data_IF_670775801658
#
_entry.id   IF_670775801658
#
_cell.length_a   1.000
_cell.length_b   1.000
_cell.length_c   1.000
_cell.angle_alpha   90.00
_cell.angle_beta   90.00
_cell.angle_gamma   90.00
#
_symmetry.space_group_name_H-M   'P 1'
#
loop_
_entity.id
_entity.type
_entity.pdbx_description
1 polymer ?
#
# COMPACT_ATOMS: atom_id res chain seq x y z
N UNK A 1 -48.98 -45.34 18.52
CA UNK A 1 -50.32 -43.82 17.88
C UNK A 1 -49.00 -43.28 17.65
N UNK A 2 -48.10 -42.72 16.17
CA UNK A 2 -48.62 -42.73 14.79
C UNK A 2 -49.28 -41.92 14.64
N UNK A 3 -48.86 -40.73 13.62
CA UNK A 3 -49.83 -39.61 13.12
C UNK A 3 -49.16 -38.58 13.17
N UNK A 4 -48.52 -37.60 11.73
CA UNK A 4 -48.76 -37.96 10.38
C UNK A 4 -47.72 -36.73 9.90
N UNK A 5 -47.25 -37.44 9.03
CA UNK A 5 -46.72 -36.47 8.08
C UNK A 5 -47.18 -36.00 7.09
N UNK A 6 -47.09 -34.72 6.63
CA UNK A 6 -47.54 -34.09 5.50
C UNK A 6 -46.62 -33.07 4.66
N UNK A 7 -46.79 -33.35 3.54
CA UNK A 7 -46.41 -33.00 2.31
C UNK A 7 -46.97 -31.63 2.22
N UNK A 8 -45.85 -30.69 1.56
CA UNK A 8 -46.40 -29.61 1.01
C UNK A 8 -44.92 -29.54 -0.28
N UNK A 9 -46.14 -29.69 -1.48
CA UNK A 9 -46.10 -29.13 -2.76
C UNK A 9 -44.95 -28.62 -2.79
N UNK A 10 -43.67 -28.63 -3.83
CA UNK A 10 -42.70 -27.95 -4.50
C UNK A 10 -43.35 -27.50 -6.00
N UNK A 11 -43.86 -26.23 -5.82
CA UNK A 11 -44.57 -25.55 -7.25
C UNK A 11 -43.62 -24.75 -8.13
N UNK A 12 -43.53 -25.70 -9.14
CA UNK A 12 -42.65 -24.56 -10.43
C UNK A 12 -43.00 -23.28 -10.60
N UNK A 13 -41.92 -22.56 -10.68
CA UNK A 13 -42.21 -21.23 -11.17
C UNK A 13 -42.07 -21.47 -12.70
N UNK A 14 -42.97 -21.38 -12.86
CA UNK A 14 -42.89 -20.71 -14.82
C UNK A 14 -42.92 -19.43 -15.09
N UNK A 15 -41.51 -19.22 -15.97
CA UNK A 15 -41.14 -17.91 -16.03
C UNK A 15 -42.12 -17.88 -17.66
N UNK A 16 -43.26 -17.59 -17.39
CA UNK A 16 -43.64 -16.42 -18.57
C UNK A 16 -43.21 -15.54 -19.00
N UNK A 17 -42.80 -16.24 -20.86
CA UNK A 17 -42.08 -15.42 -21.77
C UNK A 17 -42.50 -13.63 -21.99
N UNK A 18 -41.85 -12.60 -21.76
CA UNK A 18 -42.52 -11.06 -22.06
C UNK A 18 -42.27 -11.07 -23.78
N UNK A 19 -43.58 -10.16 -24.14
CA UNK A 19 -43.40 -9.78 -25.52
C UNK A 19 -43.15 -8.36 -25.60
N UNK A 20 -41.96 -8.94 -26.75
CA UNK A 20 -40.87 -7.79 -26.92
C UNK A 20 -41.48 -6.54 -27.59
N UNK A 21 -41.74 -5.34 -27.11
CA UNK A 21 -42.18 -4.03 -27.85
C UNK A 21 -41.07 -3.95 -28.75
N UNK A 22 -41.51 -3.55 -29.91
CA UNK A 22 -41.00 -3.42 -31.26
C UNK A 22 -39.65 -1.59 -31.07
N UNK A 23 -38.89 -1.69 -31.12
CA UNK A 23 -38.29 -0.35 -31.50
C UNK A 23 -38.04 0.26 -32.62
N UNK A 24 -37.80 1.63 -32.38
CA UNK A 24 -38.06 2.59 -33.04
C UNK A 24 -39.09 3.17 -33.86
N UNK A 25 -39.21 5.07 -33.05
CA UNK A 25 -39.93 5.77 -33.97
C UNK A 25 -39.02 7.27 -34.29
N UNK A 26 -38.40 7.50 -35.66
CA UNK A 26 -37.61 8.33 -35.64
C UNK A 26 -37.87 9.47 -35.02
N UNK A 27 -36.85 10.62 -34.37
CA UNK A 27 -36.82 11.62 -34.43
C UNK A 27 -36.29 12.53 -35.75
N UNK A 28 -37.53 13.01 -36.26
CA UNK A 28 -37.07 14.21 -37.56
C UNK A 28 -37.05 15.47 -36.82
N UNK A 29 -35.98 16.20 -37.23
CA UNK A 29 -34.84 16.91 -37.01
C UNK A 29 -35.96 18.57 -37.98
N UNK A 30 -36.23 19.49 -36.86
CA UNK A 30 -36.82 20.91 -37.47
C UNK A 30 -36.44 21.95 -36.48
N UNK A 31 -35.33 22.93 -37.03
CA UNK A 31 -34.97 24.41 -36.52
C UNK A 31 -36.64 25.25 -36.84
N UNK A 32 -36.24 26.31 -35.72
CA UNK A 32 -36.75 27.22 -35.90
C UNK A 32 -36.78 28.34 -35.09
N UNK A 33 -35.89 29.17 -35.00
CA UNK A 33 -35.93 30.90 -34.79
C UNK A 33 -37.00 31.29 -33.70
N UNK A 34 -36.86 32.49 -32.52
CA UNK A 34 -36.95 33.89 -32.24
C UNK A 34 -38.18 34.47 -32.81
N UNK A 35 -39.38 34.41 -31.63
CA UNK A 35 -39.42 35.86 -31.85
C UNK A 35 -40.74 36.10 -30.94
N UNK A 36 -40.82 37.27 -30.00
CA UNK A 36 -41.83 37.90 -29.33
C UNK A 36 -43.10 37.83 -29.80
N UNK A 37 -44.50 37.84 -28.36
CA UNK A 37 -45.35 38.40 -28.65
C UNK A 37 -46.36 38.21 -27.79
N UNK A 38 -47.01 38.98 -27.05
CA UNK A 38 -48.06 38.86 -25.67
C UNK A 38 -49.74 39.00 -26.58
N UNK A 39 -50.83 38.48 -25.68
CA UNK A 39 -52.08 38.63 -25.63
C UNK A 39 -53.02 37.84 -25.99
N UNK A 40 -53.81 36.94 -25.24
CA UNK A 40 -54.75 36.60 -24.84
C UNK A 40 -56.13 35.78 -25.73
N UNK A 41 -56.94 35.10 -25.23
CA UNK A 41 -58.09 34.78 -25.29
C UNK A 41 -58.53 33.03 -25.84
N UNK A 42 -59.29 32.49 -24.88
CA UNK A 42 -59.76 31.41 -24.71
C UNK A 42 -60.33 30.59 -26.03
N UNK A 43 -60.02 29.53 -26.15
CA UNK A 43 -61.28 28.61 -26.33
C UNK A 43 -60.91 26.84 -26.50
N UNK A 44 -61.71 25.78 -26.33
CA UNK A 44 -61.37 24.58 -26.84
C UNK A 44 -60.66 23.87 -26.84
N UNK A 45 -60.61 22.96 -25.68
CA UNK A 45 -60.35 20.94 -25.36
C UNK A 45 -59.60 20.72 -26.58
N UNK A 46 -58.34 20.36 -26.66
CA UNK A 46 -57.89 19.05 -27.46
C UNK A 46 -57.27 18.84 -26.31
N UNK A 47 -57.57 17.18 -26.02
CA UNK A 47 -57.14 16.66 -24.53
C UNK A 47 -55.96 15.74 -25.65
N UNK A 48 -54.96 16.32 -25.56
CA UNK A 48 -53.71 15.79 -26.19
C UNK A 48 -53.62 14.94 -25.01
N UNK A 49 -52.97 13.33 -24.75
CA UNK A 49 -53.01 12.85 -23.67
C UNK A 49 -51.16 12.88 -23.64
N UNK A 50 -51.15 14.02 -22.76
CA UNK A 50 -49.65 13.87 -22.54
C UNK A 50 -49.18 12.91 -21.55
N UNK A 51 -48.32 12.15 -21.70
CA UNK A 51 -47.87 10.78 -21.21
C UNK A 51 -47.29 11.29 -19.87
N UNK A 52 -47.66 10.72 -18.41
CA UNK A 52 -47.29 11.23 -17.22
C UNK A 52 -46.00 11.41 -17.21
N UNK A 53 -45.34 12.71 -16.84
CA UNK A 53 -43.92 12.51 -16.28
C UNK A 53 -43.61 12.63 -15.04
N UNK A 54 -43.07 11.06 -14.84
CA UNK A 54 -42.36 10.96 -13.32
C UNK A 54 -41.64 11.70 -13.42
N UNK A 55 -41.56 12.41 -11.87
CA UNK A 55 -40.61 13.35 -11.25
C UNK A 55 -40.69 13.28 -10.13
N UNK A 56 -40.54 13.83 -8.90
CA UNK A 56 -39.98 13.76 -7.37
C UNK A 56 -41.33 13.42 -7.13
N UNK A 57 -42.49 13.94 -7.48
CA UNK A 57 -43.81 13.82 -6.83
C UNK A 57 -44.41 12.82 -7.15
N UNK A 58 -45.77 11.82 -6.81
CA UNK A 58 -46.76 10.82 -6.67
C UNK A 58 -46.98 11.25 -8.03
N UNK A 59 -47.58 10.36 -9.08
CA UNK A 59 -48.24 11.08 -10.28
C UNK A 59 -48.86 10.32 -10.52
N UNK A 60 -50.33 10.97 -10.77
CA UNK A 60 -51.22 9.89 -11.30
C UNK A 60 -51.61 9.66 -13.03
N UNK A 61 -51.50 8.05 -12.88
CA UNK A 61 -51.30 7.29 -14.49
C UNK A 61 -52.06 6.10 -14.01
N UNK A 62 -52.41 5.79 -15.07
CA UNK A 62 -53.09 4.17 -15.40
C UNK A 62 -51.86 3.10 -15.63
N UNK A 63 -52.22 1.80 -14.40
CA UNK A 63 -51.12 1.15 -14.33
C UNK A 63 -51.01 0.16 -15.65
N UNK A 64 -49.76 0.05 -16.35
CA UNK A 64 -49.91 -0.68 -17.47
C UNK A 64 -49.80 -2.20 -17.13
N UNK A 65 -50.09 -2.52 -15.91
CA UNK A 65 -50.04 -3.81 -15.57
C UNK A 65 -51.20 -4.03 -15.08
N UNK A 66 -52.16 -3.68 -14.40
CA UNK A 66 -53.29 -3.79 -13.40
C UNK A 66 -54.41 -3.28 -13.86
N UNK A 67 -53.99 -2.21 -15.12
CA UNK A 67 -55.20 -0.97 -15.94
C UNK A 67 -55.77 -0.32 -14.51
N UNK A 68 -55.96 -0.39 -13.34
CA UNK A 68 -56.27 0.50 -12.57
C UNK A 68 -55.74 2.05 -12.56
N UNK A 69 -56.55 3.27 -12.40
CA UNK A 69 -56.09 4.19 -11.92
C UNK A 69 -55.77 4.24 -10.32
N UNK A 70 -54.43 4.78 -10.63
CA UNK A 70 -53.46 4.46 -9.54
C UNK A 70 -52.64 6.04 -9.16
N UNK A 71 -52.97 6.47 -8.13
CA UNK A 71 -51.70 7.32 -7.27
C UNK A 71 -50.75 6.62 -7.21
N UNK A 72 -49.55 6.35 -8.08
CA UNK A 72 -48.28 6.01 -7.70
C UNK A 72 -47.80 5.88 -6.50
N UNK A 73 -47.09 5.57 -5.51
CA UNK A 73 -45.96 5.77 -4.05
C UNK A 73 -44.59 5.78 -4.92
N UNK A 74 -43.86 6.77 -3.97
CA UNK A 74 -42.47 7.14 -4.47
C UNK A 74 -41.68 6.07 -3.61
N UNK A 75 -40.57 5.81 -3.76
CA UNK A 75 -39.54 4.59 -3.15
C UNK A 75 -38.38 5.32 -3.52
N UNK A 76 -37.15 5.11 -2.54
CA UNK A 76 -35.78 5.47 -2.60
C UNK A 76 -35.08 4.83 -2.95
N UNK A 77 -34.53 4.03 -3.66
CA UNK A 77 -33.77 2.91 -4.01
C UNK A 77 -32.20 3.38 -4.25
N UNK A 78 -31.12 2.97 -3.75
CA UNK A 78 -29.97 3.04 -4.09
C UNK A 78 -29.78 2.57 -5.53
N UNK A 79 -29.23 2.94 -6.77
CA UNK A 79 -28.68 2.50 -8.13
C UNK A 79 -27.25 2.02 -7.72
N UNK A 80 -26.76 1.35 -8.60
CA UNK A 80 -24.82 1.17 -9.11
C UNK A 80 -24.20 2.23 -9.43
N UNK A 81 -24.91 3.55 -9.55
CA UNK A 81 -24.06 4.62 -9.85
C UNK A 81 -24.01 5.16 -8.57
N UNK A 82 -25.24 5.40 -7.56
CA UNK A 82 -25.23 5.66 -6.04
C UNK A 82 -23.97 5.28 -5.45
N UNK A 83 -23.76 4.09 -5.32
CA UNK A 83 -22.51 3.50 -4.85
C UNK A 83 -21.37 3.48 -5.39
N UNK A 84 -20.90 3.57 -6.92
CA UNK A 84 -19.74 3.98 -7.29
C UNK A 84 -19.34 5.34 -6.76
N UNK A 85 -20.39 6.04 -6.99
CA UNK A 85 -20.31 7.96 -6.47
C UNK A 85 -19.89 7.72 -5.38
N UNK A 86 -20.85 6.61 -4.21
CA UNK A 86 -20.10 6.88 -2.68
C UNK A 86 -18.68 6.32 -2.39
N UNK A 87 -18.22 5.34 -3.18
CA UNK A 87 -16.92 4.95 -2.91
C UNK A 87 -15.80 5.93 -3.24
N UNK A 88 -16.44 6.44 -4.65
CA UNK A 88 -15.37 7.63 -5.10
C UNK A 88 -15.56 8.78 -3.80
N UNK A 89 -16.36 8.74 -3.11
CA UNK A 89 -16.20 10.18 -2.23
C UNK A 89 -15.71 9.50 -1.07
N UNK A 90 -15.59 8.04 -0.59
CA UNK A 90 -14.71 7.13 0.21
C UNK A 90 -13.34 7.47 -0.07
N UNK A 91 -12.87 7.37 -1.00
CA UNK A 91 -11.62 7.62 -1.56
C UNK A 91 -11.06 8.47 -1.90
N UNK A 92 -11.71 9.82 -2.10
CA UNK A 92 -11.28 11.20 -2.15
C UNK A 92 -11.09 11.83 -0.96
N UNK A 93 -12.31 11.67 0.30
CA UNK A 93 -12.26 12.34 1.86
C UNK A 93 -12.01 11.30 2.85
N UNK A 94 -11.55 10.65 2.27
CA UNK A 94 -10.75 9.58 3.61
C UNK A 94 -12.07 9.46 4.55
N UNK A 95 -11.00 9.72 5.87
CA UNK A 95 -11.78 9.56 7.11
C UNK A 95 -13.09 11.03 7.40
N UNK A 96 -12.52 11.90 6.45
CA UNK A 96 -13.93 12.88 6.49
C UNK A 96 -15.27 12.73 5.75
N UNK A 97 -15.27 11.25 4.78
CA UNK A 97 -16.50 10.96 4.71
C UNK A 97 -17.24 10.25 5.24
N UNK A 98 -16.48 9.74 6.66
CA UNK A 98 -17.66 8.98 7.74
C UNK A 98 -18.50 10.59 7.93
N UNK A 99 -18.50 11.76 7.76
CA UNK A 99 -19.01 12.43 8.04
C UNK A 99 -19.92 12.98 7.37
N UNK A 100 -19.50 12.86 6.20
CA UNK A 100 -20.01 14.03 4.72
C UNK A 100 -21.14 12.52 4.27
N UNK A 101 -20.73 11.37 4.03
CA UNK A 101 -21.38 10.25 3.53
C UNK A 101 -22.98 10.29 3.97
N UNK A 102 -23.05 10.53 5.05
CA UNK A 102 -24.34 10.27 5.25
C UNK A 102 -25.67 11.38 5.33
N UNK A 103 -25.02 12.75 5.01
CA UNK A 103 -25.50 14.10 4.36
C UNK A 103 -25.93 13.82 3.16
N UNK A 104 -24.95 13.02 2.25
CA UNK A 104 -25.01 12.96 0.19
C UNK A 104 -25.89 12.18 -0.03
N UNK A 105 -25.83 10.69 1.03
CA UNK A 105 -26.33 9.74 0.64
C UNK A 105 -28.23 9.19 0.16
N UNK A 106 -28.55 10.59 1.07
CA UNK A 106 -30.16 10.69 0.48
C UNK A 106 -30.48 11.33 -0.58
N UNK A 107 -29.43 12.26 -1.31
CA UNK A 107 -29.24 13.06 -2.39
C UNK A 107 -29.40 11.85 -3.32
N UNK A 108 -27.95 11.00 -3.37
CA UNK A 108 -27.58 9.66 -4.32
C UNK A 108 -28.86 9.27 -4.55
N UNK A 109 -29.87 8.53 -4.04
CA UNK A 109 -30.97 7.65 -4.26
C UNK A 109 -31.82 8.11 -5.33
N UNK A 110 -32.09 6.92 -6.09
CA UNK A 110 -32.93 7.20 -7.70
C UNK A 110 -34.84 6.99 -7.29
N UNK A 111 -35.15 7.88 -7.52
CA UNK A 111 -36.61 7.93 -7.83
C UNK A 111 -38.04 6.87 -8.74
N UNK A 112 -38.34 6.19 -7.22
CA UNK A 112 -38.85 4.83 -7.87
C UNK A 112 -40.17 4.94 -7.82
N UNK A 113 -41.13 4.99 -8.80
CA UNK A 113 -42.53 5.12 -8.94
C UNK A 113 -43.27 3.42 -8.92
N UNK A 114 -43.72 3.65 -8.01
CA UNK A 114 -44.31 1.73 -7.61
C UNK A 114 -46.28 1.82 -7.74
N UNK A 115 -47.14 0.89 -8.37
CA UNK A 115 -48.37 0.68 -8.19
C UNK A 115 -48.89 -0.08 -6.68
N UNK A 116 -49.85 0.97 -6.11
CA UNK A 116 -50.23 0.24 -5.13
C UNK A 116 -50.86 -0.68 -5.33
N UNK A 117 -51.86 -0.92 -5.83
CA UNK A 117 -52.56 -2.62 -6.08
C UNK A 117 -51.71 -3.37 -6.72
N UNK A 118 -50.31 -3.64 -7.53
CA UNK A 118 -49.78 -4.53 -7.96
C UNK A 118 -47.89 -4.37 -7.75
N UNK A 119 -47.43 -3.84 -7.27
CA UNK A 119 -46.40 -3.06 -6.70
C UNK A 119 -45.36 -2.91 -7.73
N UNK A 120 -45.72 -3.53 -8.96
CA UNK A 120 -44.75 -3.36 -10.13
C UNK A 120 -44.34 -2.06 -10.42
N UNK A 121 -43.06 -1.82 -10.42
CA UNK A 121 -42.54 -0.61 -11.38
C UNK A 121 -43.26 0.05 -12.00
N UNK A 122 -43.66 1.45 -12.43
CA UNK A 122 -44.33 2.05 -13.41
C UNK A 122 -43.15 2.73 -13.96
N UNK A 123 -42.06 3.41 -13.26
CA UNK A 123 -41.58 4.18 -13.47
C UNK A 123 -40.48 4.38 -13.02
N UNK A 124 -39.13 4.97 -13.54
CA UNK A 124 -37.66 5.41 -12.55
C UNK A 124 -37.65 6.53 -12.76
N UNK A 125 -37.28 7.35 -12.09
CA UNK A 125 -36.66 8.55 -12.72
C UNK A 125 -34.76 8.51 -11.56
N UNK A 126 -33.77 8.82 -12.39
CA UNK A 126 -32.28 8.67 -11.68
C UNK A 126 -32.10 10.08 -11.57
N UNK A 127 -31.64 10.60 -10.48
CA UNK A 127 -31.26 11.84 -10.57
C UNK A 127 -29.84 11.65 -11.21
N UNK A 128 -28.90 11.04 -11.35
CA UNK A 128 -27.74 11.52 -12.06
C UNK A 128 -27.81 10.49 -13.33
N UNK A 129 -28.00 11.30 -14.40
CA UNK A 129 -27.95 10.75 -15.50
C UNK A 129 -26.50 10.86 -16.15
N UNK A 130 -25.55 9.66 -16.61
CA UNK A 130 -24.65 9.20 -16.93
C UNK A 130 -25.22 9.44 -18.43
N UNK A 131 -24.24 9.70 -19.55
CA UNK A 131 -24.30 9.30 -20.85
C UNK A 131 -23.69 7.85 -20.87
N UNK A 132 -25.02 6.92 -20.31
CA UNK A 132 -24.75 5.66 -20.72
C UNK A 132 -24.84 4.88 -22.07
N UNK A 133 -24.83 5.92 -22.79
CA UNK A 133 -24.58 5.40 -24.31
C UNK A 133 -23.88 4.62 -24.86
N UNK A 134 -23.03 3.34 -24.16
CA UNK A 134 -22.28 2.11 -24.45
C UNK A 134 -23.38 1.29 -24.67
N UNK A 135 -23.88 0.79 -25.77
CA UNK A 135 -24.26 -0.36 -26.48
C UNK A 135 -23.96 -1.44 -25.38
N UNK A 136 -25.07 -2.22 -25.04
CA UNK A 136 -24.84 -3.67 -24.80
C UNK A 136 -23.98 -4.74 -24.96
N UNK A 137 -22.69 -4.02 -26.17
CA UNK A 137 -22.10 -5.09 -26.18
C UNK A 137 -21.20 -6.14 -25.42
N UNK A 138 -21.17 -7.19 -25.77
CA UNK A 138 -20.15 -8.34 -25.08
C UNK A 138 -18.80 -8.42 -25.40
N UNK A 139 -18.21 -8.12 -24.32
CA UNK A 139 -17.04 -8.39 -23.88
C UNK A 139 -16.30 -10.15 -23.66
N UNK A 140 -15.69 -11.18 -24.40
CA UNK A 140 -15.30 -12.21 -23.85
C UNK A 140 -14.03 -11.90 -24.15
N UNK A 141 -13.08 -12.82 -22.55
CA UNK A 141 -12.26 -12.96 -21.95
C UNK A 141 -11.84 -14.10 -21.93
N UNK A 142 -10.90 -14.81 -23.22
CA UNK A 142 -10.62 -16.45 -23.49
C UNK A 142 -9.18 -16.41 -22.23
N UNK A 143 -9.10 -17.23 -20.75
CA UNK A 143 -8.27 -17.08 -19.86
C UNK A 143 -7.72 -18.47 -20.48
N UNK A 144 -6.92 -19.14 -21.19
CA UNK A 144 -6.74 -20.57 -21.47
C UNK A 144 -8.01 -21.06 -21.97
N UNK A 145 -8.53 -22.18 -20.85
CA UNK A 145 -9.83 -23.07 -21.67
C UNK A 145 -11.33 -22.52 -20.83
N UNK A 146 -10.93 -21.27 -20.02
CA UNK A 146 -12.39 -20.08 -19.36
C UNK A 146 -12.41 -19.62 -20.59
N UNK A 147 -13.53 -19.38 -20.47
CA UNK A 147 -14.21 -17.76 -21.34
C UNK A 147 -15.03 -16.97 -20.25
N UNK A 148 -14.75 -15.91 -20.49
CA UNK A 148 -15.61 -15.12 -19.19
C UNK A 148 -16.48 -14.05 -20.32
N UNK A 149 -17.82 -14.18 -20.11
CA UNK A 149 -18.33 -13.36 -21.23
C UNK A 149 -18.51 -11.73 -20.24
N UNK A 150 -18.51 -10.64 -20.19
CA UNK A 150 -18.51 -9.80 -19.35
C UNK A 150 -19.28 -8.58 -20.21
N UNK A 151 -20.54 -7.99 -20.45
CA UNK A 151 -20.80 -6.65 -20.70
C UNK A 151 -19.71 -5.88 -20.65
N UNK A 152 -19.35 -5.19 -21.89
CA UNK A 152 -18.18 -3.88 -21.92
C UNK A 152 -18.72 -2.82 -20.96
N UNK A 153 -19.91 -2.19 -20.56
CA UNK A 153 -19.71 -1.52 -19.63
C UNK A 153 -19.29 -1.89 -18.03
N UNK A 154 -19.41 -3.04 -17.57
CA UNK A 154 -18.59 -4.01 -16.26
C UNK A 154 -17.05 -3.39 -16.25
N UNK A 155 -16.76 -3.99 -17.66
CA UNK A 155 -15.26 -3.99 -18.05
C UNK A 155 -14.64 -2.18 -17.91
N UNK A 156 -15.46 -1.57 -18.36
CA UNK A 156 -14.91 0.02 -18.31
C UNK A 156 -15.21 0.07 -16.92
N UNK A 157 -16.24 0.20 -16.45
CA UNK A 157 -16.68 0.61 -14.71
C UNK A 157 -15.52 0.06 -13.78
N UNK A 158 -15.26 -1.24 -14.16
CA UNK A 158 -13.98 -2.55 -13.13
C UNK A 158 -12.65 -1.38 -13.32
N UNK A 159 -12.45 -1.30 -15.17
CA UNK A 159 -11.02 -0.62 -14.89
C UNK A 159 -11.12 0.77 -14.78
N UNK A 160 -11.78 1.90 -14.45
CA UNK A 160 -12.15 2.99 -14.32
C UNK A 160 -11.62 3.07 -12.53
N UNK A 161 -12.13 2.13 -12.08
CA UNK A 161 -12.33 1.93 -10.36
C UNK A 161 -10.94 0.92 -9.92
N UNK A 162 -10.21 0.44 -10.98
CA UNK A 162 -8.89 -0.23 -10.60
C UNK A 162 -7.78 1.47 -10.88
N UNK A 163 -8.41 1.58 -12.18
CA UNK A 163 -7.23 3.13 -12.27
C UNK A 163 -7.38 4.12 -11.05
N UNK A 164 -8.36 4.33 -10.64
CA UNK A 164 -8.91 5.62 -9.39
C UNK A 164 -8.29 4.96 -7.95
N UNK A 165 -8.41 3.81 -7.70
CA UNK A 165 -7.80 2.95 -6.62
C UNK A 165 -5.71 3.46 -6.76
N UNK A 166 -5.15 2.72 -8.00
CA UNK A 166 -4.30 2.68 -8.44
C UNK A 166 -3.66 4.49 -8.32
N UNK A 167 -4.50 5.27 -8.53
CA UNK A 167 -3.72 6.86 -8.51
C UNK A 167 -4.06 7.07 -7.01
N UNK A 168 -4.60 6.67 -6.42
CA UNK A 168 -5.46 7.14 -5.32
C UNK A 168 -4.11 6.83 -4.15
N UNK A 169 -3.79 4.96 -4.56
CA UNK A 169 -2.65 4.65 -3.47
C UNK A 169 -1.45 5.26 -3.55
N UNK A 170 -1.33 5.77 -5.44
CA UNK A 170 -0.11 6.57 -5.54
C UNK A 170 0.15 7.59 -5.16
N UNK A 171 -1.31 8.69 -5.15
CA UNK A 171 -0.95 9.76 -4.81
C UNK A 171 -0.99 9.98 -2.82
N UNK A 172 -0.92 8.98 -1.88
CA UNK A 172 -1.04 8.52 -0.57
C UNK A 172 0.57 8.05 -0.63
N UNK A 173 1.05 7.58 -1.43
CA UNK A 173 2.65 7.27 -1.62
C UNK A 173 3.42 8.12 -1.47
N UNK A 174 2.39 9.13 -2.30
CA UNK A 174 3.63 10.57 -2.43
C UNK A 174 3.61 11.37 -1.02
N UNK A 175 2.06 11.63 -1.00
CA UNK A 175 1.46 13.16 -0.12
C UNK A 175 1.98 12.69 1.32
N UNK A 176 2.60 11.11 2.06
CA UNK A 176 2.66 10.96 3.21
C UNK A 176 3.64 11.38 3.99
N UNK A 177 4.75 11.40 2.82
CA UNK A 177 6.33 10.76 3.78
C UNK A 177 7.24 11.30 2.44
N UNK A 178 7.43 13.03 2.25
CA UNK A 178 9.00 13.62 1.71
C UNK A 178 8.81 14.73 2.85
N UNK A 179 9.83 14.64 3.95
CA UNK A 179 10.22 15.37 5.27
C UNK A 179 10.73 16.19 3.70
N UNK A 180 10.54 17.98 3.59
CA UNK A 180 10.58 18.95 2.70
C UNK A 180 12.17 19.19 2.58
N UNK A 181 12.68 19.62 1.65
CA UNK A 181 13.81 19.76 1.88
C UNK A 181 14.40 20.49 2.67
N UNK A 182 15.10 20.57 3.82
CA UNK A 182 15.46 21.41 4.62
C UNK A 182 16.72 21.80 4.69
N UNK A 183 16.83 23.61 4.96
CA UNK A 183 17.87 24.24 4.62
C UNK A 183 19.15 23.86 5.53
N UNK A 184 20.32 24.12 5.23
CA UNK A 184 22.04 23.48 5.60
C UNK A 184 21.56 24.53 6.72
N UNK A 185 21.49 23.83 8.12
CA UNK A 185 21.56 23.95 9.30
C UNK A 185 23.18 24.54 9.89
N UNK A 186 23.01 25.35 11.63
CA UNK A 186 24.38 25.59 11.49
C UNK A 186 25.31 24.31 11.93
N UNK A 187 26.79 24.47 11.70
CA UNK A 187 27.56 23.31 11.75
C UNK A 187 27.65 23.21 13.20
N UNK A 188 28.14 22.06 13.88
CA UNK A 188 28.36 21.75 15.06
C UNK A 188 29.19 20.71 15.18
N UNK A 189 30.36 21.14 16.15
CA UNK A 189 31.38 20.05 16.38
C UNK A 189 31.16 19.22 17.20
N UNK A 190 30.63 18.06 17.04
CA UNK A 190 29.87 17.19 18.01
C UNK A 190 30.88 15.83 17.48
N UNK A 191 31.25 14.93 18.15
CA UNK A 191 32.16 13.58 17.83
C UNK A 191 30.69 12.30 18.21
N UNK A 192 30.61 11.14 17.22
CA UNK A 192 29.77 10.58 17.11
C UNK A 192 29.57 9.89 18.82
N UNK A 193 30.65 9.80 19.46
CA UNK A 193 30.96 9.33 20.45
C UNK A 193 29.71 10.32 21.61
N UNK A 194 30.13 11.38 21.64
CA UNK A 194 28.85 12.21 22.03
C UNK A 194 27.95 12.03 22.29
N UNK A 195 27.76 12.08 20.66
CA UNK A 195 25.81 11.67 20.13
C UNK A 195 25.21 10.21 20.70
N UNK A 196 25.85 9.28 20.71
CA UNK A 196 25.72 7.27 21.53
C UNK A 196 25.40 8.08 22.76
N UNK A 197 26.33 8.85 23.56
CA UNK A 197 26.17 9.30 25.13
C UNK A 197 24.75 9.59 24.92
N UNK A 198 24.48 10.64 24.30
CA UNK A 198 22.69 11.57 25.15
C UNK A 198 21.62 10.70 24.00
N UNK A 199 22.00 10.39 23.00
CA UNK A 199 21.12 9.73 21.71
C UNK A 199 21.34 8.44 21.67
N UNK A 200 22.22 7.91 22.27
CA UNK A 200 22.92 6.33 21.59
C UNK A 200 21.54 5.36 21.66
N UNK A 201 21.69 4.53 21.54
CA UNK A 201 20.59 3.06 22.11
C UNK A 201 20.62 2.65 23.74
N UNK A 202 21.64 2.26 24.57
CA UNK A 202 21.59 2.92 26.03
C UNK A 202 21.19 3.90 26.32
N UNK A 203 21.45 4.85 25.84
CA UNK A 203 20.87 6.14 26.72
C UNK A 203 19.26 6.04 26.39
N UNK A 204 19.04 5.46 25.03
CA UNK A 204 17.29 5.23 24.66
C UNK A 204 16.55 4.58 25.48
N UNK A 205 17.40 3.17 25.78
CA UNK A 205 16.61 2.42 26.55
C UNK A 205 17.05 2.90 27.76
N UNK A 206 17.82 3.37 28.73
CA UNK A 206 17.74 4.07 30.20
C UNK A 206 16.27 4.88 29.80
N UNK A 207 16.48 6.40 29.06
CA UNK A 207 15.22 7.21 29.10
C UNK A 207 14.80 7.47 28.18
N UNK A 208 14.05 7.67 26.88
CA UNK A 208 13.70 7.58 25.80
C UNK A 208 13.35 9.07 25.47
N UNK A 209 12.59 9.69 26.79
CA UNK A 209 12.25 11.28 26.54
C UNK A 209 13.14 11.85 27.28
N UNK A 210 14.36 11.54 27.66
CA UNK A 210 15.43 12.26 27.59
C UNK A 210 16.58 12.27 26.36
N UNK A 211 16.29 10.75 25.42
CA UNK A 211 17.25 11.01 24.50
C UNK A 211 16.25 11.91 23.13
N UNK A 212 14.96 12.42 23.17
CA UNK A 212 14.46 12.72 22.26
C UNK A 212 14.22 14.07 22.63
N UNK A 213 14.17 14.44 23.76
CA UNK A 213 14.67 15.98 24.50
C UNK A 213 15.96 16.69 24.09
N UNK A 214 16.80 15.47 24.35
CA UNK A 214 18.33 16.10 23.85
C UNK A 214 18.70 16.14 22.34
N UNK A 215 18.06 15.17 21.58
CA UNK A 215 18.04 15.31 20.34
C UNK A 215 17.55 16.22 19.76
N UNK A 216 16.04 16.57 20.22
CA UNK A 216 15.42 17.90 19.25
C UNK A 216 16.08 19.66 20.03
N UNK A 217 16.59 19.46 20.83
CA UNK A 217 17.21 20.69 21.29
C UNK A 217 18.66 20.88 20.95
N UNK A 218 19.90 19.87 21.36
CA UNK A 218 21.08 19.52 20.33
C UNK A 218 21.61 19.38 19.23
N UNK A 219 20.72 18.68 18.58
CA UNK A 219 21.25 18.01 17.55
C UNK A 219 20.13 18.04 16.13
N UNK A 220 19.25 18.34 16.36
CA UNK A 220 17.86 18.38 15.56
C UNK A 220 18.12 19.66 14.32
N UNK A 221 18.37 19.65 13.28
CA UNK A 221 18.33 20.34 11.97
C UNK A 221 19.52 20.70 12.49
N UNK A 222 20.66 20.36 13.08
CA UNK A 222 21.86 20.95 13.01
C UNK A 222 23.33 20.08 12.19
N UNK A 223 23.71 20.84 11.72
CA UNK A 223 25.25 19.66 10.85
C UNK A 223 25.90 19.28 11.21
N UNK A 224 26.49 18.36 10.96
CA UNK A 224 27.70 17.69 11.61
C UNK A 224 28.64 17.04 10.67
N UNK A 225 29.94 16.97 10.99
CA UNK A 225 30.92 16.05 9.96
C UNK A 225 31.52 14.96 10.85
N UNK A 226 31.03 13.24 10.49
CA UNK A 226 31.52 12.81 10.68
C UNK A 226 31.75 11.99 10.05
N UNK A 227 32.86 10.24 10.27
CA UNK A 227 33.37 9.61 9.44
C UNK A 227 32.27 8.33 9.46
N UNK A 228 32.11 7.64 8.28
CA UNK A 228 31.59 6.06 8.58
C UNK A 228 32.02 5.23 7.38
N UNK A 229 31.82 4.04 7.85
CA UNK A 229 31.86 2.95 6.30
C UNK A 229 30.60 3.18 5.88
N UNK A 230 30.73 2.72 4.26
CA UNK A 230 29.42 2.60 3.50
C UNK A 230 29.47 1.76 3.32
N UNK A 231 27.76 0.74 3.56
CA UNK A 231 27.65 -0.14 3.60
C UNK A 231 26.62 -0.39 2.05
N UNK A 232 25.58 0.13 1.85
CA UNK A 232 24.96 0.54 0.49
C UNK A 232 24.47 1.79 -0.07
N UNK A 233 24.72 2.15 -1.09
CA UNK A 233 24.14 3.45 -1.78
C UNK A 233 22.81 2.86 -2.73
N UNK A 234 21.41 3.33 -2.50
CA UNK A 234 20.49 3.23 -2.96
C UNK A 234 19.56 4.67 -3.68
N UNK A 235 20.03 4.77 -5.03
CA UNK A 235 19.52 5.67 -6.27
C UNK A 235 18.01 5.81 -6.24
N UNK A 236 17.12 6.73 -5.74
CA UNK A 236 15.83 6.99 -6.18
C UNK A 236 15.24 7.47 -7.56
N UNK A 237 14.18 6.95 -8.05
CA UNK A 237 13.79 6.97 -9.26
C UNK A 237 12.90 7.75 -9.16
N UNK A 238 13.45 8.77 -10.45
CA UNK A 238 12.55 9.86 -10.35
C UNK A 238 11.59 9.66 -11.70
N UNK A 239 10.05 9.37 -11.68
CA UNK A 239 9.26 9.24 -12.83
C UNK A 239 8.31 10.07 -12.16
N UNK A 240 7.79 10.53 -13.30
CA UNK A 240 6.60 11.46 -13.54
C UNK A 240 5.71 11.70 -12.27
N UNK A 241 5.53 10.95 -11.69
CA UNK A 241 4.45 10.88 -10.67
C UNK A 241 5.27 10.06 -8.81
N UNK A 242 6.50 9.56 -9.40
CA UNK A 242 7.42 8.63 -8.09
C UNK A 242 8.26 9.35 -8.00
N UNK A 243 8.43 10.89 -7.27
CA UNK A 243 9.90 10.88 -6.38
C UNK A 243 10.35 10.37 -5.20
N UNK A 244 10.93 8.90 -5.38
CA UNK A 244 11.77 8.35 -4.51
C UNK A 244 13.13 8.93 -4.33
N UNK A 245 13.09 9.33 -2.60
CA UNK A 245 14.77 9.96 -2.70
C UNK A 245 15.85 9.25 -2.71
N UNK A 246 16.87 9.23 -3.22
CA UNK A 246 17.83 8.53 -3.09
C UNK A 246 18.32 8.38 -1.65
N UNK A 247 19.51 7.71 -1.40
CA UNK A 247 19.51 7.12 0.32
C UNK A 247 20.60 6.45 0.54
N UNK A 248 21.57 6.83 1.22
CA UNK A 248 23.50 5.67 0.95
C UNK A 248 23.16 5.60 2.99
N UNK A 249 23.36 4.43 3.03
CA UNK A 249 23.65 3.75 3.81
C UNK A 249 24.63 3.62 4.80
N UNK A 250 25.11 3.92 6.01
CA UNK A 250 26.36 4.02 6.88
C UNK A 250 26.27 3.76 7.88
N UNK A 251 27.49 2.60 8.39
CA UNK A 251 27.90 2.48 9.26
C UNK A 251 28.88 3.04 10.55
N UNK A 252 28.57 3.08 11.36
CA UNK A 252 29.51 4.22 12.23
C UNK A 252 30.24 3.13 13.28
N UNK A 253 31.56 3.82 13.31
CA UNK A 253 32.43 3.23 14.21
C UNK A 253 32.99 4.16 15.84
N UNK A 254 32.37 4.12 16.97
CA UNK A 254 31.72 2.88 17.18
C UNK A 254 30.51 2.16 16.77
N UNK A 255 29.85 1.02 16.49
CA UNK A 255 28.46 0.60 16.03
C UNK A 255 27.26 1.37 17.52
N UNK A 256 26.32 1.22 16.93
CA UNK A 256 25.20 1.40 18.06
C UNK A 256 24.85 0.82 18.45
N UNK A 257 24.65 -0.58 17.74
CA UNK A 257 23.95 -2.27 18.16
C UNK A 257 25.53 -3.04 17.64
N UNK A 258 26.21 -3.23 18.96
CA UNK A 258 27.23 -4.25 18.63
C UNK A 258 26.58 -5.79 18.48
N UNK A 259 25.49 -6.29 18.85
CA UNK A 259 25.10 -7.23 18.80
C UNK A 259 24.32 -7.97 17.75
N UNK A 260 23.88 -7.05 16.74
CA UNK A 260 23.06 -6.30 15.09
C UNK A 260 24.45 -6.03 13.99
N UNK A 261 25.55 -7.32 13.65
CA UNK A 261 25.78 -6.19 12.48
C UNK A 261 25.02 -6.10 11.23
N UNK A 262 23.89 -6.27 11.37
CA UNK A 262 23.31 -5.99 9.91
C UNK A 262 22.41 -4.85 9.43
N UNK A 263 22.17 -4.22 11.37
CA UNK A 263 21.82 -3.00 11.26
C UNK A 263 22.33 -2.28 11.25
N UNK A 264 22.07 -1.09 10.00
CA UNK A 264 22.68 0.48 9.98
C UNK A 264 22.36 1.27 10.96
N UNK A 265 23.33 2.19 11.35
CA UNK A 265 23.09 3.12 12.20
C UNK A 265 22.87 4.46 11.58
N UNK A 266 23.34 4.32 10.36
CA UNK A 266 23.05 6.32 9.72
C UNK A 266 22.15 6.30 8.45
N UNK A 267 21.28 6.80 8.03
CA UNK A 267 20.50 6.67 6.60
C UNK A 267 20.43 8.50 6.27
N UNK A 268 21.50 8.30 5.28
CA UNK A 268 21.86 9.98 4.35
C UNK A 268 21.22 10.32 3.46
N UNK A 269 19.81 10.79 3.05
CA UNK A 269 18.83 11.84 2.43
C UNK A 269 19.73 12.22 1.36
N UNK A 270 19.48 12.35 0.11
CA UNK A 270 20.26 13.05 -0.70
C UNK A 270 19.22 13.35 -2.06
N UNK A 271 19.20 14.37 -2.61
CA UNK A 271 18.18 14.43 -4.36
C UNK A 271 19.22 15.57 -5.26
N UNK A 272 20.01 16.27 -4.73
CA UNK A 272 20.66 17.56 -5.29
C UNK A 272 21.46 16.57 -6.50
N UNK A 273 22.27 16.96 -7.60
CA UNK A 273 22.43 16.52 -8.69
C UNK A 273 24.17 16.39 -8.45
N UNK A 274 24.71 17.24 -7.68
CA UNK A 274 26.05 17.42 -6.61
C UNK A 274 26.57 16.35 -5.86
N UNK A 275 25.61 16.11 -4.99
CA UNK A 275 25.54 14.82 -3.89
C UNK A 275 25.52 13.53 -4.84
N UNK A 276 24.87 13.68 -5.90
CA UNK A 276 24.74 11.89 -6.73
C UNK A 276 25.99 11.59 -7.40
N UNK A 277 26.86 12.28 -7.94
CA UNK A 277 28.05 12.49 -8.41
C UNK A 277 29.08 12.57 -7.53
N UNK A 278 28.87 13.21 -6.56
CA UNK A 278 29.44 12.73 -5.61
C UNK A 278 29.74 10.89 -4.95
N UNK A 279 28.48 10.62 -4.39
CA UNK A 279 27.98 9.47 -4.26
C UNK A 279 28.18 8.76 -5.29
N UNK A 280 28.30 8.56 -6.45
CA UNK A 280 28.32 7.54 -7.02
C UNK A 280 30.26 7.18 -7.60
N UNK A 281 30.86 7.90 -7.32
CA UNK A 281 32.59 7.80 -7.14
C UNK A 281 32.35 6.72 -5.75
N UNK A 282 31.83 6.52 -4.79
CA UNK A 282 32.37 6.12 -3.36
C UNK A 282 32.05 4.33 -4.14
N UNK A 283 33.08 3.09 -3.66
CA UNK A 283 32.25 2.01 -3.81
C UNK A 283 31.87 1.38 -2.39
N UNK A 284 31.46 0.56 -2.93
CA UNK A 284 30.50 0.08 -1.10
C UNK A 284 31.54 -0.51 -0.30
N UNK A 285 31.82 -0.46 1.05
CA UNK A 285 32.54 -0.73 1.74
C UNK A 285 34.01 0.40 2.58
N UNK A 286 33.64 1.48 1.16
CA UNK A 286 34.71 2.19 1.73
C UNK A 286 34.39 3.33 2.66
N UNK A 287 35.54 4.07 3.57
CA UNK A 287 35.35 5.41 4.93
C UNK A 287 34.83 6.30 3.90
N UNK A 288 33.95 7.31 4.07
CA UNK A 288 33.69 8.33 4.20
C UNK A 288 33.39 9.40 4.72
N UNK A 289 34.08 10.39 4.59
CA UNK A 289 34.00 11.71 5.50
C UNK A 289 32.63 12.41 4.73
N UNK A 290 31.58 12.78 5.61
CA UNK A 290 30.49 13.50 5.38
C UNK A 290 30.52 14.71 5.89
N UNK A 291 29.26 15.69 5.09
CA UNK A 291 28.76 16.56 6.24
C UNK A 291 27.23 16.51 5.90
N UNK A 292 26.33 16.75 7.17
CA UNK A 292 25.46 15.75 7.01
C UNK A 292 24.25 16.95 8.37
N UNK A 293 22.71 17.12 7.71
CA UNK A 293 22.34 17.52 9.07
C UNK A 293 20.94 16.53 9.61
N UNK A 294 21.46 16.81 10.94
CA UNK A 294 20.35 15.77 11.79
C UNK A 294 18.66 15.77 11.41
N UNK A 295 17.77 14.61 10.87
CA UNK A 295 16.63 15.17 10.47
C UNK A 295 15.76 14.67 11.29
N UNK A 296 15.91 13.34 11.90
CA UNK A 296 15.24 12.59 12.95
C UNK A 296 15.94 11.57 13.44
N UNK A 297 15.65 11.36 15.01
CA UNK A 297 16.09 10.21 15.33
C UNK A 297 15.40 8.81 15.43
N UNK A 298 16.31 7.21 15.05
CA UNK A 298 16.00 6.48 14.77
C UNK A 298 15.19 5.38 16.38
N UNK A 299 14.05 5.25 15.81
CA UNK A 299 13.14 4.38 17.47
C UNK A 299 14.02 3.01 17.15
N UNK A 300 13.89 2.68 18.82
CA UNK A 300 14.42 1.06 18.98
C UNK A 300 15.47 0.92 18.49
N UNK A 301 16.66 1.58 18.35
CA UNK A 301 18.13 1.44 17.59
C UNK A 301 17.91 1.14 16.32
N UNK A 302 17.10 1.73 15.61
CA UNK A 302 16.71 1.97 14.41
C UNK A 302 17.78 3.26 13.72
N UNK A 303 18.01 3.00 12.67
CA UNK A 303 18.69 4.00 12.04
C UNK A 303 18.59 5.37 12.47
N UNK A 304 19.42 6.25 12.11
CA UNK A 304 19.26 8.18 12.50
C UNK A 304 18.85 8.53 11.05
N UNK A 305 17.86 9.40 10.81
CA UNK A 305 17.75 9.90 9.28
C UNK A 305 18.92 11.40 9.26
N UNK A 306 19.24 11.25 8.34
CA UNK A 306 20.12 12.79 8.10
C UNK A 306 20.12 12.85 6.33
N UNK A 307 20.36 14.51 6.18
CA UNK A 307 20.30 14.92 4.69
C UNK A 307 21.35 15.35 4.45
N UNK A 308 22.23 14.53 3.38
CA UNK A 308 23.58 14.76 2.87
C UNK A 308 23.60 16.17 1.88
N UNK A 309 24.72 16.84 2.83
CA UNK A 309 25.27 18.01 1.90
C UNK A 309 26.25 17.58 0.98
N UNK A 310 27.78 16.68 1.23
CA UNK A 310 28.97 16.80 0.88
C UNK A 310 29.19 15.37 1.59
N UNK A 311 30.35 14.67 0.31
CA UNK A 311 30.50 13.16 0.85
C UNK A 311 32.12 12.85 0.03
N UNK A 312 32.79 12.74 0.85
CA UNK A 312 34.01 12.36 0.77
C UNK A 312 34.77 10.99 0.85
N UNK A 313 35.84 10.30 0.08
CA UNK A 313 36.49 9.36 0.64
C UNK A 313 37.55 9.72 1.20
N UNK A 314 37.88 8.73 2.11
CA UNK A 314 39.03 8.96 3.53
C UNK A 314 38.97 7.85 3.43
N UNK A 315 40.87 7.75 4.29
CA UNK A 315 41.27 6.83 4.53
C UNK A 315 40.28 6.30 5.75
N UNK A 316 41.13 4.77 6.16
CA UNK A 316 40.26 4.58 7.22
C UNK A 316 40.88 4.71 8.13
N UNK A 317 40.04 5.38 9.06
CA UNK A 317 40.51 6.41 10.86
C UNK A 317 41.19 5.21 11.52
N UNK A 318 42.46 6.01 11.61
CA UNK A 318 43.40 5.01 13.14
C UNK A 318 42.93 4.60 14.09
N UNK A 319 41.94 4.87 14.58
CA UNK A 319 41.25 4.68 16.01
C UNK A 319 40.41 3.38 15.45
N UNK A 320 40.28 3.28 14.39
CA UNK A 320 39.34 1.43 13.46
C UNK A 320 40.52 0.58 13.58
N UNK A 321 41.45 1.06 12.99
CA UNK A 321 42.77 0.19 12.52
C UNK A 321 43.23 -0.76 14.19
N UNK A 322 43.52 0.75 15.17
CA UNK A 322 43.87 -0.15 16.25
C UNK A 322 43.01 -0.67 16.95
N UNK A 323 41.75 -0.73 16.74
CA UNK A 323 40.13 -1.73 17.72
C UNK A 323 40.58 -3.08 16.62
N UNK A 324 40.92 -2.95 15.56
CA UNK A 324 40.78 -4.27 14.85
C UNK A 324 42.47 -5.10 14.93
N UNK A 325 43.14 -4.44 15.10
CA UNK A 325 44.62 -4.63 15.62
C UNK A 325 44.35 -5.40 17.04
N UNK A 326 43.41 -4.77 17.87
CA UNK A 326 43.52 -5.40 19.43
C UNK A 326 42.63 -6.41 19.53
N UNK A 327 41.59 -6.20 18.87
CA UNK A 327 40.26 -7.51 18.33
C UNK A 327 41.12 -8.60 17.99
N UNK A 328 41.52 -8.32 16.82
CA UNK A 328 42.65 -10.04 16.29
C UNK A 328 43.66 -10.23 16.71
N UNK A 329 44.03 -9.49 17.59
CA UNK A 329 44.70 -10.24 18.77
C UNK A 329 44.62 -11.13 20.18
N UNK A 330 42.81 -10.33 20.46
CA UNK A 330 42.37 -10.95 21.30
C UNK A 330 41.60 -12.57 20.68
N UNK A 331 41.32 -12.53 19.42
CA UNK A 331 40.88 -13.75 18.78
C UNK A 331 41.79 -14.49 18.37
N UNK A 332 43.15 -14.19 18.19
CA UNK A 332 44.03 -15.46 18.23
C UNK A 332 44.87 -15.38 19.38
N UNK A 333 44.64 -14.65 20.69
CA UNK A 333 44.70 -15.59 21.88
C UNK A 333 44.02 -16.48 22.20
N UNK A 334 42.50 -16.01 22.09
CA UNK A 334 41.75 -16.97 22.18
C UNK A 334 41.31 -18.22 21.47
N UNK A 335 41.71 -18.52 20.17
CA UNK A 335 42.06 -19.49 19.61
C UNK A 335 42.90 -20.30 20.07
N UNK A 336 44.34 -19.68 20.30
CA UNK A 336 45.42 -20.58 20.67
C UNK A 336 45.03 -21.51 22.28
N UNK A 337 44.35 -20.98 22.99
CA UNK A 337 43.64 -20.89 24.17
C UNK A 337 43.10 -22.02 23.71
N UNK A 338 42.30 -22.03 23.31
CA UNK A 338 41.04 -23.79 22.93
C UNK A 338 41.74 -24.76 21.83
N UNK A 339 42.80 -23.84 21.20
CA UNK A 339 43.80 -25.23 20.50
C UNK A 339 44.27 -26.21 21.73
N UNK A 340 45.06 -25.42 22.66
CA UNK A 340 45.82 -26.05 24.10
C UNK A 340 44.58 -26.66 24.62
N UNK A 341 43.61 -26.15 24.78
CA UNK A 341 42.40 -27.28 25.68
C UNK A 341 42.15 -29.00 24.77
N UNK A 342 42.07 -28.20 23.34
CA UNK A 342 42.21 -29.59 22.89
C UNK A 342 43.31 -30.70 22.46
N UNK A 343 44.13 -30.00 22.77
CA UNK A 343 45.51 -30.56 22.71
C UNK A 343 45.76 -31.47 24.01
N UNK A 344 45.30 -31.10 24.90
CA UNK A 344 45.55 -31.68 26.29
C UNK A 344 44.59 -33.02 26.23
N UNK A 345 43.59 -32.59 25.90
CA UNK A 345 42.40 -33.89 25.43
C UNK A 345 42.81 -34.69 25.05
N UNK A 346 43.73 -34.87 24.20
CA UNK A 346 44.26 -36.09 22.83
C UNK A 346 45.39 -36.59 23.58
N UNK A 347 45.80 -36.02 24.64
CA UNK A 347 47.12 -36.77 25.67
C UNK A 347 46.89 -37.52 27.13
N UNK A 348 45.66 -37.60 26.88
CA UNK A 348 45.05 -38.27 28.26
C UNK A 348 44.53 -39.47 27.44
N UNK A 349 45.13 -40.46 26.76
CA UNK A 349 44.84 -42.07 26.28
C UNK A 349 45.24 -42.81 27.84
N UNK A 350 44.09 -43.90 28.03
CA UNK A 350 44.75 -44.36 28.97
C UNK A 350 46.40 -45.00 28.91
N UNK A 351 46.89 -45.55 30.14
CA UNK A 351 47.49 -46.45 30.32
C UNK A 351 47.75 -47.90 29.71
N UNK A 352 48.43 -47.81 28.61
CA UNK A 352 48.71 -49.34 27.57
C UNK A 352 49.70 -50.06 28.78
N UNK A 353 48.93 -50.89 29.86
CA UNK A 353 48.97 -51.94 30.57
C UNK A 353 49.48 -53.37 29.56
N UNK A 354 51.15 -53.48 29.37
CA UNK A 354 51.54 -54.68 29.17
C UNK A 354 51.23 -56.02 29.54
N UNK A 355 50.82 -57.04 29.53
CA UNK A 355 51.09 -58.11 29.71
C UNK A 355 50.19 -59.23 28.53
N UNK A 356 51.48 -60.20 28.00
CA UNK A 356 50.92 -60.96 26.95
C UNK A 356 50.01 -62.32 27.64
N UNK A 357 49.49 -62.70 26.75
CA UNK A 357 49.95 -64.31 26.23
C UNK A 357 49.33 -64.38 24.94
N UNK A 358 49.73 -65.70 24.19
CA UNK A 358 49.08 -66.02 22.78
C UNK A 358 47.55 -67.14 22.81
N UNK A 359 47.15 -66.41 21.42
CA UNK A 359 47.03 -67.53 20.37
C UNK A 359 45.96 -67.15 19.53
N UNK A 360 46.56 -67.62 18.11
CA UNK A 360 46.35 -67.40 16.92
C UNK A 360 45.26 -67.21 16.39
N UNK A 361 44.94 -66.76 14.88
CA UNK A 361 44.42 -67.08 13.66
C UNK A 361 43.82 -65.81 13.09
N UNK A 362 44.88 -65.87 11.79
CA UNK A 362 44.21 -65.15 10.55
C UNK A 362 43.67 -65.51 9.52
N UNK A 363 43.31 -65.29 8.38
CA UNK A 363 42.51 -63.61 7.76
C UNK A 363 41.46 -63.61 6.86
N UNK A 364 40.48 -62.71 7.30
CA UNK A 364 40.04 -62.29 5.66
C UNK A 364 39.28 -61.38 6.05
N UNK A 365 39.94 -60.01 4.97
CA UNK A 365 39.81 -59.54 4.25
C UNK A 365 38.50 -58.58 3.54
N UNK A 366 38.54 -57.49 3.84
CA UNK A 366 37.58 -56.40 2.79
C UNK A 366 36.91 -56.30 3.07
N UNK A 367 36.15 -54.92 3.17
CA UNK A 367 36.38 -53.86 1.96
C UNK A 367 34.81 -52.86 2.21
N UNK A 368 34.74 -52.09 2.10
CA UNK A 368 33.34 -50.82 1.69
C UNK A 368 32.18 -51.05 2.70
N UNK A 369 31.46 -49.62 2.60
CA UNK A 369 31.42 -48.27 1.96
C UNK A 369 30.56 -47.54 3.33
N UNK A 370 30.45 -46.49 2.68
CA UNK A 370 29.83 -45.26 2.76
C UNK A 370 28.17 -45.75 2.85
N UNK A 371 27.24 -45.15 3.84
CA UNK A 371 26.57 -43.34 3.71
C UNK A 371 25.54 -43.30 4.22
N UNK A 372 25.15 -42.17 4.44
CA UNK A 372 23.66 -41.58 4.80
C UNK A 372 22.13 -42.35 5.29
N UNK A 373 21.64 -41.73 6.45
CA UNK A 373 20.32 -41.65 6.19
C UNK A 373 20.23 -40.71 7.71
N UNK A 374 19.32 -39.52 8.10
CA UNK A 374 18.37 -39.19 6.91
C UNK A 374 18.11 -37.65 8.07
#
# INVERSE_FOLDING_TARGET
MTGAFSQRRKEAHSYRQVPTLPAAAEEDDVEMDDEFGTESLSSASTDGEKLPVFDMSPVNCRCPFCRADITTFVTHEPSVVSYLLALLLILVLQWLSVCVLPVIWPLLKDTVHRCPSCLNKVGSRSKISLPTSFKNDVLTFRIGHCAVVLARKYVVILLALVGVIGVFYMARSSGVMQPAMIPRGPDIDVTWKDFLNDCGDRAYLGNPLHSVKAFDEKYKYKTVKWTGRVVRIREGIDLWLFKTKSFAMIKMFPPQQAYRPDVVDLILLFDGAQQRDQVALLPAGAWAEFEASLLSLGRRGGPHLLQLWSIKETERPQEVEDAVAEAAMALSARQAMMDAIVGEKNNEGPPVSSDGQSDGEQPTSNIESSSHRD
#
